data_IF_917714355443
#
_entry.id   IF_917714355443
#
_cell.length_a   1.000
_cell.length_b   1.000
_cell.length_c   1.000
_cell.angle_alpha   90.00
_cell.angle_beta   90.00
_cell.angle_gamma   90.00
#
_symmetry.space_group_name_H-M   'P 1'
#
loop_
_entity.id
_entity.type
_entity.pdbx_description
1 polymer ?
#
# COMPACT_ATOMS: atom_id res chain seq x y z
N UNK A 1 -23.73 0.21 -22.37
CA UNK A 1 -22.14 0.20 -21.60
C UNK A 1 -22.34 0.67 -20.07
N UNK A 2 -22.12 0.35 -19.67
CA UNK A 2 -21.84 0.46 -17.60
C UNK A 2 -20.39 0.61 -17.59
N UNK A 3 -19.58 1.50 -16.81
CA UNK A 3 -18.42 1.88 -16.41
C UNK A 3 -18.47 2.05 -14.75
N UNK A 4 -17.31 1.39 -14.54
CA UNK A 4 -17.27 1.10 -13.19
C UNK A 4 -15.60 1.43 -12.69
N UNK A 5 -15.08 1.87 -11.35
CA UNK A 5 -14.01 1.86 -11.33
C UNK A 5 -13.47 1.46 -10.07
N UNK A 6 -12.13 0.47 -10.08
CA UNK A 6 -11.73 0.08 -8.98
C UNK A 6 -10.86 0.47 -8.36
N UNK A 7 -10.13 0.60 -6.76
CA UNK A 7 -8.97 0.71 -6.17
C UNK A 7 -8.40 -1.10 -6.46
N UNK A 8 -6.95 -0.83 -6.86
CA UNK A 8 -6.24 -1.56 -7.18
C UNK A 8 -5.17 -1.97 -5.88
N UNK A 9 -5.09 -2.65 -5.41
CA UNK A 9 -3.76 -2.94 -4.56
C UNK A 9 -2.59 -3.73 -5.27
N UNK A 10 -1.42 -3.30 -4.94
CA UNK A 10 -0.26 -4.82 -4.50
C UNK A 10 1.10 -4.41 -3.81
N UNK A 11 1.60 -5.43 -3.77
CA UNK A 11 2.48 -5.57 -2.83
C UNK A 11 3.94 -6.69 -3.39
N UNK A 12 5.32 -6.21 -3.10
CA UNK A 12 5.89 -6.97 -3.92
C UNK A 12 6.04 -8.06 -3.24
N UNK A 13 5.91 -8.74 -1.83
CA UNK A 13 6.19 -9.63 -1.09
C UNK A 13 5.80 -10.35 0.16
N UNK A 14 3.64 -9.78 0.07
CA UNK A 14 3.21 -10.12 0.98
C UNK A 14 2.05 -10.62 0.29
N UNK A 15 1.00 -11.90 1.00
CA UNK A 15 -0.13 -12.15 0.25
C UNK A 15 -1.26 -11.58 0.94
N UNK A 16 -2.19 -11.31 0.07
CA UNK A 16 -2.39 -11.26 -1.00
C UNK A 16 -1.21 -10.20 -1.57
N UNK A 17 -0.38 -10.64 -2.84
CA UNK A 17 0.27 -9.56 -3.15
C UNK A 17 -1.01 -8.52 -4.50
N UNK A 18 -1.97 -9.04 -4.74
CA UNK A 18 -2.56 -8.13 -4.99
C UNK A 18 -3.84 -8.27 -4.85
N UNK A 19 -4.93 -6.75 -4.80
CA UNK A 19 -6.19 -6.98 -4.57
C UNK A 19 -6.76 -5.87 -5.73
N UNK A 20 -8.46 -5.83 -5.37
CA UNK A 20 -9.04 -4.81 -6.11
C UNK A 20 -10.66 -4.69 -5.26
N UNK A 21 -10.88 -3.43 -4.96
CA UNK A 21 -11.89 -2.72 -4.16
C UNK A 21 -12.45 -1.84 -4.74
N UNK A 22 -14.02 -2.44 -4.58
CA UNK A 22 -15.15 -0.92 -4.81
C UNK A 22 -15.20 -0.49 -3.85
N UNK A 23 -14.76 -0.44 -3.06
CA UNK A 23 -15.19 0.47 -1.79
C UNK A 23 -13.67 0.72 -0.62
N UNK A 24 -13.70 1.86 -0.36
CA UNK A 24 -12.48 2.34 -0.05
C UNK A 24 -12.50 2.02 1.62
N UNK A 25 -13.94 1.76 1.94
CA UNK A 25 -14.05 1.17 4.25
C UNK A 25 -12.78 -0.22 3.54
N UNK A 26 -13.29 -1.02 2.59
CA UNK A 26 -13.34 -2.61 2.72
C UNK A 26 -11.43 -2.74 2.03
N UNK A 27 -11.18 -1.38 1.64
CA UNK A 27 -9.42 -1.52 1.45
C UNK A 27 -9.13 -0.79 2.83
N UNK A 28 -9.67 0.05 3.61
CA UNK A 28 -8.90 0.09 4.59
C UNK A 28 -9.07 -1.07 6.01
N UNK A 29 -10.13 -1.56 5.77
CA UNK A 29 -10.11 -2.64 6.43
C UNK A 29 -9.19 -3.80 6.36
N UNK A 30 -9.22 -3.72 5.14
CA UNK A 30 -8.31 -5.06 4.22
C UNK A 30 -6.44 -4.80 4.82
N UNK A 31 -6.31 -3.52 4.74
CA UNK A 31 -4.57 -2.74 4.68
C UNK A 31 -4.41 -3.20 6.50
N UNK A 32 -5.55 -2.87 7.75
CA UNK A 32 -5.23 -2.90 8.92
C UNK A 32 -4.95 -4.72 9.35
N UNK A 33 -5.84 -5.43 8.44
CA UNK A 33 -5.05 -7.12 9.10
C UNK A 33 -3.97 -7.21 7.42
N UNK A 34 -3.31 -6.46 7.28
CA UNK A 34 -1.72 -6.55 6.39
C UNK A 34 -1.08 -6.89 7.74
N UNK A 35 -0.52 -8.08 8.34
CA UNK A 35 0.43 -7.87 9.54
C UNK A 35 1.95 -8.27 8.59
N UNK A 36 2.57 -7.00 8.36
CA UNK A 36 4.20 -6.86 7.96
C UNK A 36 5.13 -7.40 8.95
N UNK A 37 4.77 -7.54 10.14
CA UNK A 37 5.87 -8.35 10.94
C UNK A 37 5.55 -10.27 11.37
N UNK A 38 4.33 -10.73 10.34
CA UNK A 38 4.38 -12.01 10.04
C UNK A 38 5.48 -12.81 9.68
N UNK A 39 5.84 -14.28 10.21
CA UNK A 39 6.65 -15.15 9.84
C UNK A 39 6.53 -15.43 8.59
N UNK A 40 7.68 -15.77 8.14
CA UNK A 40 7.36 -16.50 6.81
C UNK A 40 8.25 -17.85 6.61
N UNK A 41 7.92 -18.95 6.08
CA UNK A 41 8.97 -19.77 5.51
C UNK A 41 10.37 -19.24 4.61
N UNK A 42 11.35 -19.66 5.02
CA UNK A 42 12.37 -19.36 4.60
C UNK A 42 12.29 -19.57 2.98
N UNK A 43 12.28 -18.76 2.11
CA UNK A 43 12.58 -18.67 0.67
C UNK A 43 13.89 -17.47 -0.02
N UNK A 44 14.02 -18.18 -1.12
CA UNK A 44 15.28 -18.08 -1.19
C UNK A 44 15.05 -16.47 -1.95
N UNK A 45 13.35 -15.72 -1.48
CA UNK A 45 13.60 -14.81 -2.00
C UNK A 45 13.23 -13.55 -0.60
N UNK A 46 14.36 -12.86 -0.59
CA UNK A 46 14.29 -11.96 0.56
C UNK A 46 13.06 -11.34 0.60
N UNK A 47 12.58 -11.10 2.02
CA UNK A 47 11.01 -10.21 1.69
C UNK A 47 11.16 -8.92 2.07
N UNK A 48 11.27 -8.59 1.02
CA UNK A 48 11.83 -7.17 0.70
C UNK A 48 10.72 -5.81 1.22
N UNK A 49 11.01 -4.95 1.08
CA UNK A 49 10.53 -3.72 1.65
C UNK A 49 8.64 -3.50 2.30
N UNK A 50 8.43 -3.40 3.32
CA UNK A 50 7.07 -3.64 3.56
C UNK A 50 6.43 -2.43 2.97
N UNK A 51 6.18 -2.63 1.50
CA UNK A 51 5.80 -1.20 0.67
C UNK A 51 4.25 -1.82 0.01
N UNK A 52 3.37 -0.94 -0.15
CA UNK A 52 2.09 -1.14 -0.67
C UNK A 52 2.00 -0.04 -1.71
N UNK A 53 1.39 -0.08 -3.27
CA UNK A 53 1.05 0.51 -4.24
C UNK A 53 -0.33 0.76 -4.44
N UNK A 54 -1.02 1.54 -4.61
CA UNK A 54 -2.26 1.83 -4.54
C UNK A 54 -2.56 2.52 -5.83
N UNK A 55 -3.31 2.47 -7.04
CA UNK A 55 -4.06 2.41 -8.48
C UNK A 55 -5.60 2.39 -8.45
N UNK A 56 -5.50 3.03 -9.70
CA UNK A 56 -6.88 2.84 -10.28
C UNK A 56 -7.31 2.08 -11.44
N UNK A 57 -8.32 1.00 -11.51
CA UNK A 57 -8.36 0.36 -12.95
C UNK A 57 -9.87 0.44 -13.22
N UNK A 58 -10.36 0.58 -14.48
CA UNK A 58 -11.53 0.84 -15.07
C UNK A 58 -12.24 -0.39 -15.87
N UNK A 59 -12.95 -0.37 -15.33
CA UNK A 59 -14.27 -1.95 -15.90
C UNK A 59 -15.04 -1.12 -16.87
N UNK A 60 -15.04 -1.51 -18.09
CA UNK A 60 -16.44 -1.41 -18.76
C UNK A 60 -17.16 -2.54 -19.56
N UNK A 61 -18.43 -2.71 -19.15
CA UNK A 61 -19.37 -3.25 -19.77
C UNK A 61 -19.65 -2.99 -20.67
N UNK A 62 -20.04 -3.99 -21.78
CA UNK A 62 -20.77 -2.96 -23.22
C UNK A 62 -21.04 -4.92 -23.71
N UNK A 63 -22.64 -4.88 -24.08
CA UNK A 63 -22.83 -6.24 -24.76
C UNK A 63 -22.85 -7.28 -23.82
N UNK A 64 -22.59 -7.51 -23.03
CA UNK A 64 -22.37 -8.67 -22.18
C UNK A 64 -21.03 -8.97 -22.09
N UNK A 65 -19.94 -7.95 -22.98
CA UNK A 65 -18.37 -8.37 -23.04
C UNK A 65 -18.06 -7.41 -21.34
N UNK A 66 -16.96 -7.55 -21.02
CA UNK A 66 -16.04 -6.94 -20.05
C UNK A 66 -14.56 -6.32 -20.44
N UNK A 67 -14.81 -5.14 -20.63
CA UNK A 67 -12.91 -4.84 -20.80
C UNK A 67 -12.44 -4.30 -19.97
N UNK A 68 -11.06 -4.72 -19.05
CA UNK A 68 -10.52 -4.39 -18.45
C UNK A 68 -9.38 -2.92 -18.62
N UNK A 69 -8.93 -2.39 -17.77
CA UNK A 69 -8.05 -1.24 -17.89
C UNK A 69 -6.73 -1.68 -17.55
N UNK A 70 -5.56 -1.04 -17.95
CA UNK A 70 -4.25 -1.32 -17.41
C UNK A 70 -4.67 -0.46 -16.22
N UNK A 71 -4.16 -0.56 -14.64
CA UNK A 71 -4.03 0.23 -13.53
C UNK A 71 -3.40 1.33 -14.09
N UNK A 72 -3.98 2.34 -13.53
CA UNK A 72 -2.84 3.84 -13.59
C UNK A 72 -2.77 3.86 -11.74
N UNK A 73 -1.51 3.10 -11.53
CA UNK A 73 -0.78 3.44 -10.72
C UNK A 73 -0.28 4.56 -9.35
N UNK A 74 -0.51 4.83 -8.24
CA UNK A 74 -0.03 6.63 -8.04
C UNK A 74 0.40 6.38 -6.79
N UNK A 75 0.08 6.22 -5.39
CA UNK A 75 0.53 6.36 -4.34
C UNK A 75 1.41 5.35 -3.59
N UNK A 76 2.56 5.35 -3.62
CA UNK A 76 3.46 3.84 -3.40
C UNK A 76 3.93 4.44 -1.74
N UNK A 77 3.72 3.42 -1.07
CA UNK A 77 3.56 4.13 0.29
C UNK A 77 4.58 2.86 1.13
N UNK A 78 5.14 2.97 2.02
CA UNK A 78 6.25 2.04 2.69
C UNK A 78 5.09 2.11 4.15
N UNK A 79 5.30 0.62 4.61
CA UNK A 79 4.77 0.52 6.38
C UNK A 79 6.00 0.94 7.09
N UNK A 80 5.83 1.46 8.49
CA UNK A 80 6.87 1.74 9.36
C UNK A 80 6.70 2.57 10.60
N UNK A 81 7.46 2.32 11.15
CA UNK A 81 6.63 3.44 12.97
C UNK A 81 8.71 4.42 12.90
N UNK A 82 8.31 5.01 14.12
CA UNK A 82 9.44 5.96 14.52
C UNK A 82 9.57 6.59 13.48
N UNK A 83 9.31 7.50 12.67
CA UNK A 83 9.54 8.38 11.61
C UNK A 83 10.63 9.19 12.07
N UNK A 84 12.13 9.47 11.42
CA UNK A 84 12.97 10.74 11.61
C UNK A 84 13.15 11.27 10.84
N UNK A 85 13.13 12.64 10.65
CA UNK A 85 13.85 13.64 9.60
C UNK A 85 15.16 14.22 9.73
N UNK A 86 16.23 14.58 9.17
CA UNK A 86 17.63 14.82 9.27
C UNK A 86 17.82 15.86 7.82
N UNK A 87 17.17 17.23 8.26
CA UNK A 87 17.55 17.75 6.87
C UNK A 87 16.69 16.98 5.37
N UNK A 88 17.31 17.04 4.43
CA UNK A 88 16.12 15.72 3.54
C UNK A 88 16.65 14.73 3.88
N UNK A 89 17.16 13.81 4.54
CA UNK A 89 17.11 12.62 4.63
C UNK A 89 15.63 12.25 6.02
N UNK A 90 15.15 11.06 5.69
CA UNK A 90 13.85 10.57 6.16
C UNK A 90 14.28 9.29 6.54
N UNK A 91 14.10 9.18 7.76
CA UNK A 91 14.59 7.28 8.74
C UNK A 91 12.97 6.97 8.96
N UNK A 92 13.23 5.57 8.53
CA UNK A 92 11.94 4.90 9.18
C UNK A 92 12.47 4.00 10.18
N UNK A 93 11.75 3.17 10.85
CA UNK A 93 11.71 1.98 11.46
C UNK A 93 10.69 1.02 10.63
N UNK A 94 11.39 0.10 10.07
CA UNK A 94 10.44 -1.01 9.05
C UNK A 94 9.89 -2.30 9.36
N UNK A 95 9.44 -2.87 9.20
CA UNK A 95 9.55 -4.99 9.71
C UNK A 95 10.59 -5.29 8.36
N UNK A 96 12.10 -5.99 8.85
CA UNK A 96 12.54 -6.52 7.79
C UNK A 96 12.86 -8.05 8.28
N UNK A 97 13.78 -8.81 7.34
CA UNK A 97 14.14 -10.14 7.79
C UNK A 97 15.33 -10.32 8.88
N UNK A 98 14.99 -11.04 10.30
CA UNK A 98 15.75 -11.14 11.14
C UNK A 98 16.60 -11.98 10.72
N UNK A 99 18.15 -12.15 11.17
CA UNK A 99 19.15 -12.27 10.52
C UNK A 99 19.05 -14.40 11.58
N UNK A 100 18.44 -14.11 12.20
CA UNK A 100 18.29 -15.98 12.55
C UNK A 100 16.42 -16.37 12.22
N UNK A 101 16.85 -18.11 12.05
CA UNK A 101 16.01 -18.70 11.60
C UNK A 101 14.88 -19.04 13.66
N UNK A 102 13.42 -19.25 13.35
CA UNK A 102 13.32 -19.76 14.53
C UNK A 102 13.09 -21.51 14.02
N UNK A 103 13.07 -21.83 15.47
CA UNK A 103 13.03 -23.39 15.70
C UNK A 103 11.98 -24.28 14.49
N UNK A 104 11.48 -23.68 14.34
CA UNK A 104 10.54 -24.17 12.91
C UNK A 104 10.88 -24.07 11.76
N UNK A 105 11.94 -23.47 11.96
CA UNK A 105 12.24 -23.30 10.17
C UNK A 105 11.97 -22.11 9.35
N UNK A 106 11.50 -21.11 10.00
CA UNK A 106 10.69 -19.54 9.50
C UNK A 106 11.84 -18.57 9.84
N UNK A 107 11.60 -17.63 8.94
CA UNK A 107 12.20 -16.25 9.03
C UNK A 107 11.68 -15.38 10.17
N UNK A 108 12.14 -15.12 10.98
CA UNK A 108 11.67 -13.95 12.22
C UNK A 108 11.49 -12.69 11.29
N UNK A 109 10.56 -11.78 11.34
CA UNK A 109 10.61 -9.89 10.91
C UNK A 109 11.11 -9.20 12.41
N UNK A 110 12.02 -8.61 12.60
CA UNK A 110 12.41 -7.77 13.15
C UNK A 110 12.29 -6.03 12.83
N UNK A 111 11.87 -5.41 13.64
CA UNK A 111 11.79 -3.75 13.49
C UNK A 111 13.26 -3.48 13.29
N UNK A 112 13.85 -3.20 12.11
CA UNK A 112 15.11 -2.11 11.33
C UNK A 112 15.13 -0.89 10.78
N UNK A 113 15.99 0.04 11.32
CA UNK A 113 15.70 1.69 10.84
C UNK A 113 16.70 1.76 9.42
N UNK A 114 16.05 2.06 8.28
CA UNK A 114 16.54 2.15 7.20
C UNK A 114 16.26 3.79 6.80
N UNK A 115 17.13 4.17 5.33
CA UNK A 115 16.93 5.05 4.91
C UNK A 115 15.84 5.22 3.84
N UNK A 116 14.57 5.45 4.22
CA UNK A 116 13.79 6.15 2.97
C UNK A 116 14.60 6.66 1.63
N UNK A 117 13.72 6.00 0.34
CA UNK A 117 14.31 6.40 -0.50
C UNK A 117 12.87 7.41 -1.26
N UNK A 118 12.81 8.65 -0.59
CA UNK A 118 12.25 9.80 -0.90
C UNK A 118 11.69 9.87 -2.54
N UNK A 119 12.77 9.50 -3.43
CA UNK A 119 12.00 9.20 -4.72
C UNK A 119 11.10 8.15 -5.08
N UNK A 120 11.25 7.12 -4.75
CA UNK A 120 10.30 5.90 -4.64
C UNK A 120 9.39 5.88 -4.18
N UNK A 121 9.20 6.45 -2.57
CA UNK A 121 8.02 6.57 -1.31
C UNK A 121 7.49 7.84 -1.60
N UNK A 122 6.29 8.04 -1.90
CA UNK A 122 5.47 8.94 -1.60
C UNK A 122 5.12 9.54 -0.11
N UNK A 123 4.96 8.22 0.86
CA UNK A 123 4.84 8.32 2.41
C UNK A 123 5.14 7.39 3.04
N UNK A 124 5.24 7.51 4.20
CA UNK A 124 5.55 6.44 5.41
C UNK A 124 4.07 6.88 6.16
N UNK A 125 3.53 4.68 6.39
CA UNK A 125 2.10 5.21 7.02
C UNK A 125 2.51 3.83 8.16
N UNK A 126 1.76 4.05 9.74
CA UNK A 126 1.35 3.42 10.36
C UNK A 126 0.35 2.46 10.48
N UNK A 127 0.70 1.28 9.98
CA UNK A 127 -0.75 0.35 9.34
C UNK A 127 -1.36 0.15 10.25
N UNK A 128 -1.52 -0.08 11.40
CA UNK A 128 -2.27 -0.39 12.04
C UNK A 128 -3.40 0.93 12.79
N UNK A 129 -2.84 2.10 12.49
CA UNK A 129 -3.99 3.16 12.90
C UNK A 129 -4.36 3.93 11.41
N UNK A 130 -3.34 3.27 10.30
CA UNK A 130 -3.21 3.66 8.93
C UNK A 130 -3.14 5.83 8.78
N UNK A 131 -2.45 5.99 10.32
CA UNK A 131 -1.80 7.19 10.27
C UNK A 131 -0.61 7.48 9.07
N UNK A 132 -0.81 8.54 8.61
CA UNK A 132 0.48 9.16 7.67
C UNK A 132 1.94 9.55 8.66
N UNK A 133 3.30 9.38 8.55
CA UNK A 133 3.82 9.45 9.64
C UNK A 133 4.93 10.17 8.70
N UNK A 134 5.16 10.11 7.32
CA UNK A 134 5.71 11.14 6.91
C UNK A 134 5.52 11.28 5.26
N UNK A 135 5.21 12.08 5.14
CA UNK A 135 5.68 13.61 4.86
C UNK A 135 4.27 13.50 6.02
N UNK A 136 4.89 14.61 7.29
CA UNK A 136 3.78 15.12 7.86
C UNK A 136 2.96 16.23 7.44
N UNK A 137 1.42 15.40 7.54
CA UNK A 137 0.40 16.18 6.96
C UNK A 137 -0.16 16.79 8.29
N UNK A 138 -1.11 17.85 7.44
CA UNK A 138 -2.67 17.57 8.87
C UNK A 138 -3.90 16.42 8.14
N UNK A 139 -4.37 16.03 8.89
CA UNK A 139 -5.27 14.86 8.71
C UNK A 139 -5.95 14.70 7.29
N UNK A 140 -6.19 15.90 6.36
CA UNK A 140 -6.83 15.61 5.24
C UNK A 140 -6.20 15.64 4.38
N UNK A 141 -4.70 16.19 4.45
CA UNK A 141 -3.77 15.74 3.18
C UNK A 141 -2.81 14.99 3.30
N UNK A 142 -2.74 13.88 3.80
CA UNK A 142 -2.08 12.54 3.46
C UNK A 142 -2.23 12.13 1.98
N UNK A 143 -1.19 11.42 1.75
CA UNK A 143 -1.04 10.42 0.25
C UNK A 143 -2.48 9.46 0.39
N UNK A 144 -2.33 8.80 1.10
CA UNK A 144 -4.31 8.27 1.46
C UNK A 144 -5.39 9.00 0.98
N UNK A 145 -5.40 10.00 1.45
CA UNK A 145 -6.13 10.76 1.41
C UNK A 145 -6.64 11.31 0.04
N UNK A 146 -5.69 11.79 -0.68
CA UNK A 146 -5.05 12.21 -2.12
C UNK A 146 -5.66 11.39 -3.10
N UNK A 147 -5.51 9.83 -2.62
CA UNK A 147 -5.83 9.01 -4.05
C UNK A 147 -7.18 8.69 -3.38
N UNK A 148 -7.50 8.70 -2.23
CA UNK A 148 -9.02 8.52 -1.82
C UNK A 148 -10.18 9.58 -3.05
N UNK A 149 -9.41 10.71 -2.40
CA UNK A 149 -9.85 12.12 -3.77
C UNK A 149 -9.85 11.91 -5.28
N UNK A 150 -9.02 11.14 -5.79
CA UNK A 150 -9.35 11.07 -6.43
C UNK A 150 -9.59 10.06 -7.63
N UNK A 151 -9.83 8.73 -6.47
CA UNK A 151 -10.45 7.28 -6.62
C UNK A 151 -12.18 7.80 -6.73
N UNK A 152 -12.78 9.08 -6.04
CA UNK A 152 -14.40 9.31 -5.48
C UNK A 152 -14.64 10.55 -7.15
N UNK A 153 -13.79 11.13 -7.42
CA UNK A 153 -13.41 11.62 -8.75
C UNK A 153 -13.71 11.47 -9.62
N UNK A 154 -13.28 9.82 -10.12
CA UNK A 154 -12.91 9.17 -11.44
C UNK A 154 -14.30 8.62 -11.28
N UNK A 155 -15.07 7.99 -10.19
CA UNK A 155 -16.32 7.73 -9.67
C UNK A 155 -17.49 7.97 -10.50
N UNK A 156 -17.12 9.71 -9.99
CA UNK A 156 -18.37 10.92 -10.44
C UNK A 156 -18.26 11.33 -11.78
N UNK A 157 -16.85 11.53 -12.26
CA UNK A 157 -16.92 11.58 -13.67
C UNK A 157 -18.02 10.31 -15.05
N UNK A 158 -17.78 9.14 -14.36
CA UNK A 158 -18.52 8.15 -14.72
C UNK A 158 -20.17 8.37 -14.52
N UNK A 159 -20.42 8.55 -13.28
CA UNK A 159 -22.27 8.86 -12.96
C UNK A 159 -22.54 9.79 -13.88
N UNK A 160 -21.20 11.43 -14.03
CA UNK A 160 -21.97 12.48 -15.00
C UNK A 160 -22.00 11.89 -16.90
N UNK A 161 -21.76 10.68 -17.23
CA UNK A 161 -21.75 10.33 -18.46
C UNK A 161 -22.87 9.48 -18.41
#
# INVERSE_FOLDING_TARGET
MKTRVKIAFKTPFYEPNYAEFYNPLVLTEFLRHLDFMKTHVATHLTVGMPEIQLGLRTIVHDGGNEYISKVAWSARVLVGRDVRTHGARVFATVPMDAPLRLENGDVARQWREILVDTSKYSAVIDNATMTQLWPRCRKDKTEFARFMTEFARAQSKIKRR
#
